data_IF_017944043187
#
_entry.id   IF_017944043187
#
_cell.length_a   1.000
_cell.length_b   1.000
_cell.length_c   1.000
_cell.angle_alpha   90.00
_cell.angle_beta   90.00
_cell.angle_gamma   90.00
#
_symmetry.space_group_name_H-M   'P 1'
#
loop_
_entity.id
_entity.type
_entity.pdbx_description
1 polymer ?
#
# COMPACT_ATOMS: atom_id res chain seq x y z
N UNK A 1 -18.35 4.88 -13.22
CA UNK A 1 -17.18 5.14 -13.92
C UNK A 1 -15.12 5.05 -12.97
N UNK A 2 -15.54 3.60 -12.64
CA UNK A 2 -14.22 3.16 -12.17
C UNK A 2 -13.14 3.33 -13.09
N UNK A 3 -11.89 4.09 -12.71
CA UNK A 3 -10.88 3.74 -14.01
C UNK A 3 -9.96 3.10 -13.87
N UNK A 4 -9.59 2.49 -12.44
CA UNK A 4 -8.49 1.62 -11.93
C UNK A 4 -8.86 0.61 -10.49
N UNK A 5 -8.17 -0.58 -10.78
CA UNK A 5 -8.51 -1.05 -9.76
C UNK A 5 -6.99 -1.89 -9.06
N UNK A 6 -6.98 -2.08 -8.03
CA UNK A 6 -5.66 -2.08 -6.96
C UNK A 6 -6.34 -3.70 -6.24
N UNK A 7 -5.52 -5.03 -6.37
CA UNK A 7 -5.65 -6.13 -5.54
C UNK A 7 -4.43 -6.53 -5.14
N UNK A 8 -5.20 -6.88 -3.62
CA UNK A 8 -3.80 -7.66 -2.81
C UNK A 8 -3.70 -8.91 -3.13
N UNK A 9 -2.54 -8.92 -3.05
CA UNK A 9 -2.07 -10.84 -3.37
C UNK A 9 -1.15 -10.75 -2.91
N UNK A 10 -0.67 -11.58 -1.35
CA UNK A 10 0.54 -12.04 -0.46
C UNK A 10 1.36 -12.80 -1.23
N UNK A 11 1.23 -14.05 -1.62
CA UNK A 11 1.84 -14.83 -2.00
C UNK A 11 1.03 -16.00 -3.38
N UNK A 12 1.65 -16.84 -4.07
CA UNK A 12 1.19 -17.61 -5.33
C UNK A 12 1.20 -18.75 -4.95
N UNK A 13 1.85 -19.10 -3.13
CA UNK A 13 1.90 -20.14 -2.67
C UNK A 13 0.23 -20.57 -1.60
N UNK A 14 -0.60 -21.27 -2.41
CA UNK A 14 -1.93 -21.34 -1.39
C UNK A 14 -1.98 -21.58 0.29
N UNK A 15 -0.93 -21.98 0.75
CA UNK A 15 -0.70 -22.55 1.93
C UNK A 15 -0.46 -20.78 2.68
N UNK A 16 0.49 -20.19 2.51
CA UNK A 16 1.01 -19.08 2.40
C UNK A 16 0.00 -17.71 2.12
N UNK A 17 -0.54 -17.90 1.20
CA UNK A 17 -2.04 -16.84 1.03
C UNK A 17 -2.74 -16.59 1.95
N UNK A 18 -3.36 -18.06 2.37
CA UNK A 18 -4.39 -18.41 3.35
C UNK A 18 -3.73 -18.38 4.56
N UNK A 19 -2.48 -18.17 5.03
CA UNK A 19 -1.64 -17.93 6.29
C UNK A 19 -1.91 -16.59 5.99
N UNK A 20 -1.46 -15.59 5.60
CA UNK A 20 -1.28 -13.90 5.06
C UNK A 20 -3.25 -13.37 5.22
N UNK A 21 -3.73 -14.14 4.16
CA UNK A 21 -5.32 -13.41 4.76
C UNK A 21 -5.87 -13.88 5.66
N UNK A 22 -5.28 -14.28 6.95
CA UNK A 22 -6.27 -14.82 8.20
C UNK A 22 -7.25 -15.89 7.97
N UNK A 23 -7.50 -16.82 6.90
CA UNK A 23 -7.83 -18.07 6.55
C UNK A 23 -8.66 -17.62 5.59
N UNK A 24 -8.86 -16.29 5.06
CA UNK A 24 -10.26 -16.01 4.24
C UNK A 24 -9.70 -16.00 2.55
N UNK A 25 -10.78 -17.00 1.57
CA UNK A 25 -10.83 -16.85 0.62
C UNK A 25 -9.83 -17.31 0.15
N UNK A 26 -9.60 -17.75 -1.45
CA UNK A 26 -8.75 -18.72 -2.51
C UNK A 26 -8.04 -18.14 -2.79
N UNK A 27 -6.37 -18.67 -3.44
CA UNK A 27 -5.91 -17.78 -4.21
C UNK A 27 -6.87 -17.77 -5.75
N UNK A 28 -7.44 -18.84 -6.51
CA UNK A 28 -7.94 -19.48 -7.47
C UNK A 28 -9.16 -17.85 -7.03
N UNK A 29 -9.82 -17.49 -6.45
CA UNK A 29 -11.11 -16.41 -6.32
C UNK A 29 -10.28 -15.40 -7.17
N UNK A 30 -9.17 -14.90 -6.42
CA UNK A 30 -8.22 -13.61 -6.76
C UNK A 30 -7.71 -13.32 -7.83
N UNK A 31 -7.05 -14.63 -8.17
CA UNK A 31 -6.99 -14.60 -10.36
C UNK A 31 -8.11 -14.74 -10.84
N UNK A 32 -9.51 -15.58 -10.73
CA UNK A 32 -10.71 -14.81 -11.08
C UNK A 32 -10.94 -13.83 -10.90
N UNK A 33 -10.93 -12.93 -9.89
CA UNK A 33 -10.99 -11.46 -10.05
C UNK A 33 -10.24 -10.34 -10.36
N UNK A 34 -9.12 -10.65 -10.55
CA UNK A 34 -8.45 -9.98 -11.74
C UNK A 34 -8.34 -10.84 -13.86
N UNK A 35 -9.15 -11.46 -13.55
CA UNK A 35 -9.65 -12.14 -14.99
C UNK A 35 -10.57 -11.26 -15.43
N UNK A 36 -11.19 -11.07 -14.96
CA UNK A 36 -12.81 -10.20 -14.57
C UNK A 36 -12.65 -8.96 -14.60
N UNK A 37 -12.34 -8.30 -13.96
CA UNK A 37 -11.46 -7.32 -13.92
C UNK A 37 -10.97 -6.53 -15.57
N UNK A 38 -9.79 -7.51 -16.27
CA UNK A 38 -9.36 -7.14 -17.08
C UNK A 38 -10.50 -7.88 -17.95
N UNK A 39 -11.15 -8.79 -18.42
CA UNK A 39 -12.21 -9.14 -19.32
C UNK A 39 -13.62 -7.87 -19.20
N UNK A 40 -13.40 -7.45 -17.92
CA UNK A 40 -14.68 -5.69 -17.89
C UNK A 40 -13.47 -4.65 -18.53
N UNK A 41 -12.37 -4.32 -19.19
CA UNK A 41 -11.46 -3.32 -19.85
C UNK A 41 -10.64 -2.42 -18.94
N UNK A 42 -10.43 -3.33 -17.57
CA UNK A 42 -9.49 -2.51 -16.99
C UNK A 42 -8.04 -2.65 -17.81
N UNK A 43 -7.18 -1.64 -17.61
CA UNK A 43 -6.30 -2.06 -18.35
C UNK A 43 -5.01 -3.04 -17.47
N UNK A 44 -3.88 -1.90 -17.04
CA UNK A 44 -3.14 -2.38 -16.10
C UNK A 44 -3.46 -2.41 -14.48
N UNK A 45 -3.73 -3.75 -13.90
CA UNK A 45 -3.82 -4.00 -12.50
C UNK A 45 -2.77 -3.61 -11.82
N UNK A 46 -2.67 -3.27 -10.92
CA UNK A 46 -2.08 -3.17 -9.58
C UNK A 46 -2.12 -4.37 -8.82
N UNK A 47 -0.82 -5.22 -8.36
CA UNK A 47 -0.71 -6.14 -7.52
C UNK A 47 -0.64 -5.89 -6.05
N UNK A 48 -0.93 -5.23 -5.18
CA UNK A 48 -0.31 -5.00 -3.74
C UNK A 48 0.71 -6.65 -3.20
N UNK A 49 1.35 -6.74 -2.60
CA UNK A 49 1.96 -7.19 -1.98
C UNK A 49 2.80 -6.84 -0.78
N UNK A 50 2.35 -7.02 0.36
CA UNK A 50 3.01 -6.74 1.86
C UNK A 50 3.70 -7.73 2.55
N UNK A 51 5.22 -7.66 2.29
CA UNK A 51 6.42 -8.65 2.72
C UNK A 51 6.33 -8.76 3.77
N UNK A 52 6.86 -9.93 4.44
CA UNK A 52 7.59 -10.09 5.73
C UNK A 52 7.97 -10.74 5.89
N UNK A 53 9.35 -10.70 6.43
CA UNK A 53 10.50 -11.92 6.86
C UNK A 53 9.98 -13.06 7.27
N UNK A 54 10.50 -14.27 6.48
CA UNK A 54 10.27 -15.56 7.13
C UNK A 54 8.81 -15.73 7.05
N UNK A 55 7.73 -15.19 6.99
CA UNK A 55 6.08 -15.56 6.40
C UNK A 55 6.51 -15.46 4.79
N UNK A 56 6.36 -14.51 4.01
CA UNK A 56 6.02 -14.85 2.48
C UNK A 56 7.30 -14.01 1.82
N UNK A 57 8.52 -13.65 2.36
CA UNK A 57 9.06 -13.16 1.37
C UNK A 57 9.96 -14.03 0.68
N UNK A 58 9.73 -15.41 0.70
CA UNK A 58 10.54 -16.31 -0.37
C UNK A 58 8.90 -16.34 -1.28
N UNK A 59 7.67 -15.60 -1.35
CA UNK A 59 6.67 -15.74 -2.51
C UNK A 59 7.16 -14.16 -3.39
N UNK A 60 8.10 -13.40 -3.55
CA UNK A 60 8.74 -12.63 -4.35
C UNK A 60 8.72 -12.30 -5.49
N UNK A 61 9.73 -13.59 -5.46
CA UNK A 61 10.19 -14.22 -7.11
C UNK A 61 8.90 -14.78 -7.76
N UNK A 62 8.20 -15.73 -7.08
CA UNK A 62 6.87 -16.21 -8.03
C UNK A 62 5.83 -15.16 -8.01
N UNK A 63 5.50 -14.68 -7.21
CA UNK A 63 4.55 -13.16 -7.66
C UNK A 63 5.43 -12.41 -9.30
N UNK A 64 6.79 -11.84 -9.41
CA UNK A 64 7.16 -11.16 -9.97
C UNK A 64 6.83 -12.47 -11.57
N UNK A 65 7.32 -13.90 -11.05
CA UNK A 65 7.59 -14.54 -12.04
C UNK A 65 5.89 -14.69 -13.12
N UNK A 66 5.21 -14.94 -12.20
CA UNK A 66 3.64 -15.01 -12.70
C UNK A 66 3.05 -13.77 -13.57
N UNK A 67 3.33 -12.68 -12.85
CA UNK A 67 3.18 -11.31 -13.50
C UNK A 67 3.58 -10.60 -14.61
N UNK A 68 4.78 -10.87 -14.86
CA UNK A 68 6.01 -10.29 -15.64
C UNK A 68 5.23 -10.44 -17.05
N UNK A 69 5.08 -9.59 -17.91
CA UNK A 69 4.74 -10.05 -19.15
C UNK A 69 2.80 -10.34 -19.60
N UNK A 70 2.34 -9.82 -18.17
CA UNK A 70 0.90 -9.55 -18.47
C UNK A 70 0.17 -8.38 -18.74
N UNK A 71 0.95 -7.53 -18.61
CA UNK A 71 0.51 -5.81 -18.14
C UNK A 71 0.41 -5.49 -17.03
N UNK A 72 0.33 -6.43 -16.09
CA UNK A 72 -0.17 -5.88 -14.87
C UNK A 72 1.15 -5.39 -13.97
N UNK A 73 1.30 -4.83 -12.50
CA UNK A 73 2.34 -4.43 -12.34
C UNK A 73 2.25 -4.88 -10.51
N UNK A 74 3.01 -5.68 -10.23
CA UNK A 74 3.50 -6.09 -8.78
C UNK A 74 3.73 -4.70 -7.68
N UNK A 75 3.40 -4.50 -6.73
CA UNK A 75 4.22 -3.69 -5.47
C UNK A 75 4.52 -4.55 -4.60
N UNK A 76 5.16 -4.19 -4.62
CA UNK A 76 5.93 -4.80 -2.99
C UNK A 76 5.62 -3.42 -1.62
N UNK A 77 5.74 -3.94 -0.85
CA UNK A 77 4.86 -3.20 0.50
C UNK A 77 5.59 -3.37 1.39
N UNK A 78 6.59 -3.05 2.62
CA UNK A 78 7.25 -3.23 3.42
C UNK A 78 6.06 -3.20 4.65
N UNK A 79 6.38 -4.26 5.06
CA UNK A 79 5.37 -4.75 6.32
C UNK A 79 5.85 -3.66 7.63
N UNK A 80 4.54 -2.87 7.67
CA UNK A 80 4.61 -1.43 8.66
C UNK A 80 3.56 -2.23 9.93
N UNK A 81 3.49 -1.02 11.04
CA UNK A 81 3.00 -0.79 11.98
C UNK A 81 1.92 -0.57 11.69
N UNK A 82 1.13 -0.53 10.81
CA UNK A 82 -0.47 -0.08 10.84
C UNK A 82 -1.96 -0.81 11.96
N UNK A 83 -2.30 0.03 12.33
CA UNK A 83 -3.30 -0.51 13.71
C UNK A 83 -2.46 -1.53 15.25
N UNK A 84 -3.29 -2.30 15.29
CA UNK A 84 -2.61 -2.91 17.15
C UNK A 84 -2.77 -4.78 16.71
N UNK A 85 -3.30 -5.44 15.85
CA UNK A 85 -3.63 -6.76 15.49
C UNK A 85 -2.67 -7.28 14.60
N UNK A 86 -1.85 -6.43 13.86
CA UNK A 86 -0.32 -7.15 13.35
C UNK A 86 1.02 -7.94 13.91
N UNK A 87 1.21 -7.54 15.29
CA UNK A 87 2.06 -8.23 16.05
C UNK A 87 3.28 -7.44 15.24
N UNK A 88 3.60 -6.05 14.81
CA UNK A 88 4.58 -5.69 14.19
C UNK A 88 6.17 -5.41 14.63
N UNK A 89 7.09 -5.89 14.28
CA UNK A 89 8.41 -5.63 15.03
C UNK A 89 9.26 -5.27 13.30
N UNK A 90 10.21 -4.52 14.30
CA UNK A 90 11.31 -3.83 12.66
C UNK A 90 12.24 -5.19 12.46
N UNK A 91 12.34 -6.05 12.59
CA UNK A 91 12.87 -7.22 12.71
C UNK A 91 12.38 -8.42 11.19
N UNK A 92 11.26 -8.24 11.82
CA UNK A 92 9.99 -8.45 10.44
C UNK A 92 10.08 -7.67 9.54
N UNK A 93 10.81 -6.53 9.04
CA UNK A 93 10.71 -5.77 7.89
C UNK A 93 11.68 -6.38 6.96
N UNK A 94 11.40 -6.59 5.10
CA UNK A 94 12.30 -6.58 4.52
C UNK A 94 12.59 -5.35 3.69
N UNK A 95 13.85 -4.65 3.81
CA UNK A 95 13.59 -3.40 3.42
C UNK A 95 13.25 -3.23 1.33
N UNK A 96 12.93 -2.66 0.70
CA UNK A 96 12.76 -2.43 -0.33
C UNK A 96 13.89 -2.28 -1.39
N UNK A 97 14.79 -2.13 -0.77
CA UNK A 97 16.04 -2.57 -1.17
C UNK A 97 16.50 -3.60 -1.53
N UNK A 98 16.45 -4.35 -0.80
CA UNK A 98 16.59 -6.33 -0.63
C UNK A 98 15.72 -6.91 -1.62
N UNK A 99 14.27 -6.63 -1.82
CA UNK A 99 13.60 -7.07 -2.26
C UNK A 99 13.63 -6.65 -3.70
N UNK A 100 13.99 -5.14 -4.52
CA UNK A 100 14.56 -4.81 -5.67
C UNK A 100 16.00 -5.92 -6.20
N UNK A 101 17.17 -5.77 -5.50
CA UNK A 101 18.14 -6.25 -5.61
C UNK A 101 17.79 -8.14 -5.50
N UNK A 102 17.49 -8.81 -5.51
CA UNK A 102 16.78 -9.92 -4.95
C UNK A 102 15.62 -10.29 -7.11
N UNK A 103 15.06 -9.13 -6.78
CA UNK A 103 14.32 -9.20 -8.44
C UNK A 103 15.47 -9.02 -9.86
N UNK A 104 15.65 -7.66 -9.37
CA UNK A 104 17.13 -7.14 -10.02
C UNK A 104 18.27 -8.15 -10.48
N UNK A 105 18.56 -9.78 -9.61
CA UNK A 105 19.43 -10.54 -9.51
C UNK A 105 19.07 -11.68 -10.97
N UNK A 106 17.56 -11.38 -10.94
CA UNK A 106 16.89 -13.05 -11.84
C UNK A 106 16.37 -11.72 -13.20
N UNK A 107 15.87 -10.74 -12.94
CA UNK A 107 15.49 -9.82 -13.93
C UNK A 107 16.16 -8.38 -13.80
N UNK A 108 17.22 -8.30 -14.48
CA UNK A 108 17.82 -6.83 -14.91
C UNK A 108 16.29 -5.32 -14.85
N UNK A 109 16.83 -4.65 -13.63
CA UNK A 109 15.61 -3.72 -13.59
C UNK A 109 16.54 -2.12 -14.19
N UNK A 110 15.66 -1.34 -14.68
CA UNK A 110 15.76 0.15 -14.65
C UNK A 110 14.73 0.81 -13.94
N UNK A 111 15.39 1.85 -13.12
CA UNK A 111 14.67 2.73 -12.38
C UNK A 111 13.75 4.00 -13.84
N UNK A 112 12.33 4.12 -13.19
CA UNK A 112 11.26 4.65 -13.96
C UNK A 112 11.25 5.86 -13.01
N UNK A 113 11.04 7.15 -14.17
CA UNK A 113 10.64 8.36 -12.72
C UNK A 113 9.06 8.16 -12.33
N UNK A 114 8.73 8.83 -11.47
CA UNK A 114 7.54 9.31 -10.87
C UNK A 114 6.77 9.36 -12.01
N UNK A 115 5.50 8.98 -11.61
CA UNK A 115 4.11 9.28 -13.13
C UNK A 115 3.62 10.85 -12.04
N UNK A 116 3.86 11.29 -10.96
CA UNK A 116 3.30 12.55 -10.64
C UNK A 116 4.24 12.82 -8.73
N UNK A 117 4.07 13.83 -8.50
CA UNK A 117 4.85 13.69 -7.17
C UNK A 117 3.93 13.39 -6.07
N UNK A 118 4.89 12.93 -5.23
CA UNK A 118 4.28 12.33 -4.00
C UNK A 118 3.48 10.61 -4.38
N UNK A 119 4.15 10.17 -5.64
CA UNK A 119 4.07 8.83 -6.21
C UNK A 119 4.98 8.00 -4.85
N UNK A 120 3.86 6.65 -4.40
CA UNK A 120 4.36 6.21 -2.94
C UNK A 120 5.74 4.65 -3.35
N UNK A 121 5.45 4.66 -5.32
CA UNK A 121 6.03 3.80 -5.14
C UNK A 121 7.18 3.70 -5.97
N UNK A 122 8.32 3.59 -5.80
CA UNK A 122 9.51 3.46 -6.36
C UNK A 122 9.67 2.43 -7.90
N UNK A 123 9.78 2.90 -9.34
CA UNK A 123 9.03 2.13 -10.19
C UNK A 123 10.27 1.84 -10.55
N UNK A 124 10.44 0.44 -11.34
CA UNK A 124 11.63 0.27 -12.03
C UNK A 124 10.69 -0.76 -13.68
N UNK A 125 11.25 -0.49 -14.65
CA UNK A 125 10.77 -1.48 -15.52
C UNK A 125 12.10 -2.50 -15.96
N UNK A 126 11.51 -3.80 -16.40
CA UNK A 126 12.33 -4.81 -16.59
C UNK A 126 12.95 -4.53 -17.68
N UNK A 127 14.46 -4.76 -18.15
CA UNK A 127 14.99 -4.37 -19.44
C UNK A 127 14.72 -5.17 -20.64
N UNK A 128 14.06 -5.95 -20.21
CA UNK A 128 13.64 -6.80 -21.55
C UNK A 128 11.92 -6.51 -22.16
N UNK A 129 11.70 -5.72 -21.58
CA UNK A 129 10.35 -4.48 -21.73
C UNK A 129 8.92 -5.86 -21.39
N UNK A 130 9.49 -6.30 -20.36
CA UNK A 130 8.15 -7.56 -19.67
C UNK A 130 7.52 -6.76 -18.92
N UNK A 131 7.24 -5.20 -18.67
CA UNK A 131 6.65 -4.43 -17.84
C UNK A 131 7.19 -4.06 -16.81
N UNK A 132 6.53 -3.48 -15.52
CA UNK A 132 7.13 -2.83 -14.40
C UNK A 132 6.68 -3.62 -13.00
N UNK A 133 7.61 -3.04 -12.11
CA UNK A 133 7.79 -3.50 -10.97
C UNK A 133 7.89 -2.20 -10.00
N UNK A 134 6.91 -2.02 -8.83
CA UNK A 134 7.09 -1.22 -8.02
C UNK A 134 7.41 -1.47 -6.32
N UNK A 135 8.21 -1.02 -5.76
CA UNK A 135 8.56 -1.13 -4.36
C UNK A 135 8.16 0.10 -3.13
N UNK A 136 7.07 -0.22 -2.46
CA UNK A 136 6.68 0.76 -0.97
C UNK A 136 7.61 0.84 0.10
N UNK A 137 8.37 1.75 -0.04
CA UNK A 137 9.47 1.77 1.20
C UNK A 137 9.12 2.95 2.50
N UNK A 138 7.98 2.41 2.87
CA UNK A 138 7.42 3.00 4.29
C UNK A 138 8.12 2.89 5.34
N UNK A 139 9.30 1.79 5.64
CA UNK A 139 9.72 1.81 7.03
C UNK A 139 11.14 2.24 6.67
N UNK A 140 11.71 1.36 5.62
CA UNK A 140 13.25 2.02 5.55
C UNK A 140 13.01 3.34 4.65
N UNK A 141 13.08 3.52 3.78
CA UNK A 141 13.11 4.95 3.22
C UNK A 141 11.84 5.93 3.08
N UNK A 142 10.84 6.71 4.09
CA UNK A 142 9.83 6.85 4.48
C UNK A 142 9.62 8.40 3.84
N UNK A 143 8.58 8.48 3.21
CA UNK A 143 8.19 9.62 2.01
C UNK A 143 6.95 10.55 2.61
N UNK A 144 7.38 11.35 4.06
CA UNK A 144 6.10 12.05 4.96
C UNK A 144 6.36 13.19 3.84
N UNK A 145 6.96 13.79 3.84
CA UNK A 145 7.23 15.06 3.37
C UNK A 145 6.55 15.62 1.79
N UNK A 146 6.50 14.28 0.92
CA UNK A 146 5.57 14.45 -0.76
C UNK A 146 4.65 13.82 -0.19
N UNK A 147 3.60 13.17 0.98
CA UNK A 147 2.96 12.54 1.26
C UNK A 147 1.33 13.11 0.56
N UNK A 148 0.27 13.15 -0.49
CA UNK A 148 -1.13 13.44 -0.73
C UNK A 148 -2.31 12.73 -0.39
N UNK A 149 -1.83 11.50 0.76
CA UNK A 149 -2.89 11.13 0.98
C UNK A 149 -4.00 11.34 2.36
N UNK A 150 -4.78 11.54 2.49
CA UNK A 150 -5.69 11.22 2.78
C UNK A 150 -7.42 10.33 3.13
N UNK A 151 -7.80 9.97 4.26
CA UNK A 151 -9.16 8.84 4.04
C UNK A 151 -10.14 9.28 4.77
N UNK A 152 -10.85 9.41 4.51
CA UNK A 152 -11.98 9.40 5.15
C UNK A 152 -13.21 7.84 5.80
N UNK A 153 -12.92 7.78 6.65
CA UNK A 153 -13.65 6.61 7.56
C UNK A 153 -15.05 6.12 7.00
N UNK A 154 -15.90 5.43 7.07
CA UNK A 154 -17.37 5.16 7.19
C UNK A 154 -18.14 5.93 7.84
N UNK A 155 -17.79 6.57 9.03
CA UNK A 155 -18.08 7.45 10.08
C UNK A 155 -18.31 8.91 10.08
N UNK A 156 -17.24 9.50 9.34
CA UNK A 156 -17.04 10.56 8.84
C UNK A 156 -15.82 11.13 9.04
N UNK A 157 -14.66 10.22 9.90
CA UNK A 157 -13.61 11.10 9.84
C UNK A 157 -12.68 11.12 9.06
N UNK A 158 -12.21 12.47 9.32
CA UNK A 158 -11.10 12.62 8.30
C UNK A 158 -9.32 12.20 8.55
N UNK A 159 -8.86 11.45 7.81
CA UNK A 159 -7.50 11.24 8.57
C UNK A 159 -6.40 11.47 7.73
N UNK A 160 -5.56 12.52 8.44
CA UNK A 160 -4.61 12.67 7.13
C UNK A 160 -3.15 11.50 7.13
N UNK A 161 -2.82 10.74 7.97
CA UNK A 161 -1.68 10.29 8.42
C UNK A 161 -2.56 8.76 8.08
N UNK A 162 -2.06 7.62 7.70
CA UNK A 162 -2.61 6.06 7.60
C UNK A 162 -2.62 5.78 9.47
N UNK A 163 -1.49 6.13 9.79
CA UNK A 163 -0.99 5.92 11.19
C UNK A 163 -1.38 6.93 12.08
N UNK A 164 -2.19 7.84 12.14
CA UNK A 164 -3.42 8.46 13.03
C UNK A 164 -3.89 7.82 13.67
N UNK A 165 -4.12 8.42 15.06
CA UNK A 165 -4.84 8.09 16.25
C UNK A 165 -6.14 8.10 16.26
N UNK A 166 -5.66 9.59 15.88
CA UNK A 166 -7.45 9.91 15.72
C UNK A 166 -7.73 10.59 14.47
N UNK A 167 -9.20 10.60 14.08
CA UNK A 167 -10.09 11.39 13.09
C UNK A 167 -10.65 12.58 13.33
N UNK A 168 -10.17 13.67 11.83
CA UNK A 168 -11.20 14.74 12.61
C UNK A 168 -12.66 14.93 11.93
N UNK A 169 -13.86 14.62 12.83
CA UNK A 169 -14.93 14.58 12.23
C UNK A 169 -15.82 15.57 11.57
N UNK A 170 -15.97 15.37 10.45
CA UNK A 170 -16.35 16.08 9.03
C UNK A 170 -18.09 16.23 9.65
N UNK A 171 -18.78 15.79 10.04
CA UNK A 171 -20.55 15.28 9.94
C UNK A 171 -20.58 16.71 10.49
N UNK A 172 -20.49 17.79 11.50
CA UNK A 172 -20.99 18.77 11.56
C UNK A 172 -21.07 19.93 10.57
N UNK A 173 -19.75 19.91 9.83
CA UNK A 173 -19.38 20.82 8.48
C UNK A 173 -20.37 20.60 7.03
N UNK A 174 -20.34 18.65 7.42
CA UNK A 174 -21.29 18.65 6.33
C UNK A 174 -22.44 18.97 6.19
N UNK A 175 -23.21 19.15 7.84
CA UNK A 175 -24.30 19.19 8.07
C UNK A 175 -24.91 20.97 7.36
N UNK A 176 -24.17 21.58 7.24
CA UNK A 176 -24.02 23.02 7.42
C UNK A 176 -23.81 23.14 5.43
N UNK A 177 -23.47 22.09 4.87
CA UNK A 177 -23.06 22.37 3.20
C UNK A 177 -21.88 22.05 2.83
N UNK A 178 -21.70 22.19 1.61
CA UNK A 178 -20.62 21.84 0.46
C UNK A 178 -19.47 22.64 1.38
N UNK A 179 -19.74 24.02 1.25
CA UNK A 179 -19.08 24.95 1.81
C UNK A 179 -18.13 25.40 3.12
N UNK A 180 -18.90 24.81 3.73
CA UNK A 180 -18.05 24.50 5.55
C UNK A 180 -17.15 23.21 5.48
N UNK A 181 -17.45 22.25 4.82
CA UNK A 181 -17.50 21.13 4.59
C UNK A 181 -15.73 21.26 3.65
N UNK A 182 -16.27 22.02 2.47
CA UNK A 182 -14.74 22.46 1.80
C UNK A 182 -13.59 23.29 2.92
N UNK A 183 -13.85 24.30 3.49
CA UNK A 183 -13.25 25.10 4.19
C UNK A 183 -13.05 24.15 5.86
N UNK A 184 -13.50 23.26 6.08
CA UNK A 184 -12.59 22.53 7.40
C UNK A 184 -11.54 21.55 6.82
N UNK A 185 -12.09 20.84 5.75
CA UNK A 185 -10.96 19.97 5.16
C UNK A 185 -9.57 20.57 4.68
N UNK A 186 -9.86 21.99 3.85
CA UNK A 186 -8.85 22.65 3.48
C UNK A 186 -8.14 23.06 5.19
N UNK A 187 -8.51 23.80 6.04
CA UNK A 187 -7.98 23.74 7.17
C UNK A 187 -7.33 22.51 7.89
N UNK A 188 -8.06 21.41 7.92
CA UNK A 188 -6.81 20.41 8.41
C UNK A 188 -6.33 19.81 7.77
N UNK A 189 -6.22 19.92 6.67
CA UNK A 189 -5.00 19.70 5.49
C UNK A 189 -3.90 20.89 5.41
N UNK A 190 -3.93 22.05 5.75
CA UNK A 190 -3.71 22.90 5.57
C UNK A 190 -2.13 23.06 7.17
N UNK A 191 -2.86 22.60 8.35
CA UNK A 191 -2.23 21.77 9.43
C UNK A 191 -1.25 21.28 9.71
N UNK A 192 -1.66 19.94 8.44
CA UNK A 192 -0.92 19.01 8.16
C UNK A 192 0.91 18.63 9.31
N UNK A 193 1.02 18.01 10.43
CA UNK A 193 2.40 18.14 10.03
C UNK A 193 2.54 16.35 10.55
N UNK A 194 1.84 15.56 9.97
CA UNK A 194 1.84 13.87 10.46
C UNK A 194 3.29 13.32 9.11
N UNK A 195 4.53 13.08 10.09
CA UNK A 195 5.24 12.57 9.68
C UNK A 195 5.85 10.89 10.60
N UNK A 196 4.88 10.59 10.95
CA UNK A 196 5.39 9.12 12.15
C UNK A 196 6.21 8.54 11.15
N UNK A 197 5.95 8.12 9.94
CA UNK A 197 7.01 6.67 9.48
C UNK A 197 8.34 7.24 9.49
N UNK A 198 8.61 8.75 9.41
CA UNK A 198 9.72 9.12 9.57
C UNK A 198 10.33 9.56 11.03
N UNK A 199 9.35 9.48 11.62
CA UNK A 199 9.72 9.53 13.37
C UNK A 199 9.12 8.20 14.19
N UNK A 200 9.49 7.00 13.19
CA UNK A 200 9.08 5.57 13.96
C UNK A 200 10.27 5.77 14.66
N UNK A 201 10.19 5.01 16.04
CA UNK A 201 10.95 5.02 17.15
C UNK A 201 11.16 5.84 17.78
N UNK A 202 10.94 7.14 17.53
CA UNK A 202 11.33 8.27 18.45
C UNK A 202 9.98 8.60 19.59
N UNK A 203 8.70 8.27 18.75
CA UNK A 203 7.43 8.39 19.24
C UNK A 203 7.75 7.09 20.19
N UNK A 204 7.41 7.53 21.79
CA UNK A 204 7.63 6.13 22.58
C UNK A 204 6.12 5.60 21.87
N UNK A 205 6.28 4.25 22.86
CA UNK A 205 5.66 3.22 22.80
C UNK A 205 3.84 3.81 23.37
N UNK A 206 2.92 4.73 23.24
CA UNK A 206 1.93 5.39 23.23
C UNK A 206 1.20 5.79 22.03
N UNK A 207 1.41 5.28 20.95
CA UNK A 207 1.01 5.89 19.91
C UNK A 207 -0.51 5.15 19.36
N UNK A 208 -2.11 5.36 19.28
CA UNK A 208 -2.62 5.12 19.49
C UNK A 208 -2.59 4.71 17.89
N UNK A 209 -2.96 3.47 17.48
CA UNK A 209 -3.04 3.59 16.20
C UNK A 209 -4.71 3.15 15.97
N UNK A 210 -5.62 3.76 14.84
CA UNK A 210 -6.45 3.31 14.54
C UNK A 210 -6.39 1.82 13.15
N UNK A 211 -7.13 0.86 13.21
CA UNK A 211 -7.27 -0.41 12.32
C UNK A 211 -7.67 0.10 11.06
N UNK A 212 -6.39 -0.39 9.51
CA UNK A 212 -6.96 0.07 8.61
C UNK A 212 -8.21 -0.42 8.03
N UNK A 213 -9.18 -1.44 8.57
CA UNK A 213 -9.95 -1.63 7.89
C UNK A 213 -11.34 -0.74 8.46
N UNK A 214 -10.89 0.03 9.44
CA UNK A 214 -11.98 0.94 10.21
C UNK A 214 -11.70 2.11 8.94
N UNK A 215 -10.88 2.72 8.49
CA UNK A 215 -10.36 3.75 7.74
C UNK A 215 -9.75 3.53 5.79
N UNK A 216 -10.56 2.74 5.81
CA UNK A 216 -10.37 2.04 4.12
C UNK A 216 -9.16 1.52 3.61
N UNK A 217 -8.38 0.75 4.46
CA UNK A 217 -7.21 0.41 4.10
C UNK A 217 -7.18 -0.90 3.22
#
# INVERSE_FOLDING_TARGET
GLGRITVSLDAMDPVRYREMSGGRGEIADVMAGIEAARVAGFGSIKINCVVERGINDDQVLPLVSHFRGTGHVVRFIEFMDVGTCNDWSRDRVVPSWQLRDRVAARWPLRALEANYRGEVASRYAFEDGQGEVGFVSSVSAPFCGDCHRARVSADGHLYTCLFAGDGQDLRPSLAQGVDALRERVSTVWSRRGDRYSEMRGAAGASHRHVEMFLIGG
#
